data_IF_341252416180
#
_entry.id   IF_341252416180
#
_cell.length_a   1.000
_cell.length_b   1.000
_cell.length_c   1.000
_cell.angle_alpha   90.00
_cell.angle_beta   90.00
_cell.angle_gamma   90.00
#
_symmetry.space_group_name_H-M   'P 1'
#
loop_
_entity.id
_entity.type
_entity.pdbx_description
1 polymer ?
#
# COMPACT_ATOMS: atom_id res chain seq x y z
N UNK A 1 -7.87 -2.72 -3.18
CA UNK A 1 -7.71 -4.46 -3.20
C UNK A 1 -8.11 -4.68 -1.52
N UNK A 2 -8.55 -5.38 -1.59
CA UNK A 2 -8.73 -6.25 -0.05
C UNK A 2 -7.54 -6.79 0.10
N UNK A 3 -7.34 -6.55 1.18
CA UNK A 3 -5.90 -7.49 2.40
C UNK A 3 -5.93 -8.83 1.55
N UNK A 4 -6.53 -9.66 1.26
CA UNK A 4 -6.36 -10.65 1.30
C UNK A 4 -5.91 -10.76 -0.43
N UNK A 5 -6.43 -10.37 -0.91
CA UNK A 5 -6.09 -9.87 -2.60
C UNK A 5 -4.37 -9.90 -2.63
N UNK A 6 -4.34 -8.27 -1.55
CA UNK A 6 -2.91 -8.08 -1.94
C UNK A 6 -2.22 -9.41 -1.16
N UNK A 7 -2.08 -9.96 -0.08
CA UNK A 7 -1.31 -11.04 0.45
C UNK A 7 -1.62 -12.24 -0.27
N UNK A 8 -2.59 -12.64 -1.34
CA UNK A 8 -2.45 -13.29 -2.42
C UNK A 8 -1.45 -13.20 -3.30
N UNK A 9 -1.52 -11.64 -4.01
CA UNK A 9 -0.55 -11.45 -4.97
C UNK A 9 1.21 -11.65 -4.68
N UNK A 10 1.42 -10.79 -3.14
CA UNK A 10 2.73 -11.00 -2.48
C UNK A 10 3.23 -12.37 -2.37
N UNK A 11 2.46 -13.60 -2.11
CA UNK A 11 2.95 -14.88 -1.99
C UNK A 11 3.51 -15.50 -3.30
N UNK A 12 3.05 -14.50 -4.22
CA UNK A 12 3.38 -15.90 -5.79
C UNK A 12 4.43 -15.74 -6.10
N UNK A 13 5.62 -15.28 -5.70
CA UNK A 13 6.48 -15.07 -6.43
C UNK A 13 7.59 -15.86 -5.58
N UNK A 14 7.99 -16.97 -6.82
CA UNK A 14 8.89 -18.49 -5.72
C UNK A 14 10.26 -18.00 -5.24
N UNK A 15 10.35 -17.59 -3.62
CA UNK A 15 11.24 -17.70 -3.10
C UNK A 15 12.49 -19.11 -3.30
N UNK A 16 12.17 -19.57 -3.73
CA UNK A 16 13.28 -20.66 -4.09
C UNK A 16 14.12 -20.30 -4.63
N UNK A 17 14.04 -19.55 -5.47
CA UNK A 17 14.75 -18.57 -6.66
C UNK A 17 15.41 -17.17 -7.06
N UNK A 18 16.38 -16.59 -7.28
CA UNK A 18 16.97 -15.47 -6.79
C UNK A 18 16.06 -14.50 -7.26
N UNK A 19 15.59 -14.56 -8.77
CA UNK A 19 14.42 -13.79 -9.30
C UNK A 19 13.42 -14.05 -8.61
N UNK A 20 12.55 -14.33 -7.41
CA UNK A 20 11.40 -14.37 -6.85
C UNK A 20 11.32 -14.34 -5.93
N UNK A 21 13.03 -13.92 -5.43
CA UNK A 21 13.17 -13.50 -4.35
C UNK A 21 13.47 -11.80 -4.19
N UNK A 22 13.94 -11.53 -5.08
CA UNK A 22 13.70 -9.78 -5.92
C UNK A 22 12.63 -9.76 -6.20
N UNK A 23 11.59 -10.51 -6.54
CA UNK A 23 9.75 -10.07 -7.25
C UNK A 23 8.92 -9.93 -5.90
N UNK A 24 9.44 -10.91 -4.69
CA UNK A 24 8.70 -10.68 -3.45
C UNK A 24 9.16 -9.31 -2.60
N UNK A 25 10.08 -9.25 -2.50
CA UNK A 25 10.78 -7.85 -1.89
C UNK A 25 10.79 -6.76 -2.68
N UNK A 26 10.58 -6.82 -4.09
CA UNK A 26 9.78 -5.35 -4.80
C UNK A 26 8.48 -5.06 -4.24
N UNK A 27 7.75 -6.31 -4.69
CA UNK A 27 6.21 -6.01 -4.87
C UNK A 27 6.03 -5.68 -3.68
N UNK A 28 6.75 -6.08 -1.94
CA UNK A 28 6.27 -6.45 -0.49
C UNK A 28 6.88 -4.45 -0.30
N UNK A 29 7.75 -4.42 -0.74
CA UNK A 29 8.59 -3.12 -0.88
C UNK A 29 7.66 -1.66 -1.60
N UNK A 30 7.35 -1.90 -2.66
CA UNK A 30 6.11 -1.25 -2.86
C UNK A 30 5.06 -1.35 -2.46
N UNK A 31 4.03 -2.07 -1.95
CA UNK A 31 3.05 -2.15 -1.27
C UNK A 31 3.83 -1.55 -0.17
N UNK A 32 4.27 -1.48 0.97
CA UNK A 32 4.57 -1.21 2.49
C UNK A 32 4.72 0.51 2.47
N UNK A 33 5.85 1.09 1.19
CA UNK A 33 6.45 2.26 1.08
C UNK A 33 5.10 3.22 -0.08
N UNK A 34 4.42 2.57 -0.66
CA UNK A 34 3.15 3.24 -1.30
C UNK A 34 3.79 4.16 -2.26
N UNK A 35 5.51 3.79 -2.49
CA UNK A 35 5.71 4.42 -3.93
C UNK A 35 5.06 4.39 -5.68
N UNK A 36 5.37 5.37 -6.20
CA UNK A 36 5.00 5.41 -7.46
C UNK A 36 5.89 4.38 -8.44
N UNK A 37 5.54 3.63 -9.36
CA UNK A 37 6.25 2.42 -9.99
C UNK A 37 8.09 3.62 -10.69
N UNK A 38 8.13 4.93 -10.73
CA UNK A 38 8.85 5.41 -11.10
C UNK A 38 9.81 5.58 -9.72
N UNK A 39 9.53 6.44 -8.87
CA UNK A 39 9.84 6.42 -7.29
C UNK A 39 10.90 5.23 -7.15
N UNK A 40 9.57 3.85 -7.16
CA UNK A 40 10.39 2.70 -6.86
C UNK A 40 11.94 2.65 -7.30
N UNK A 41 12.22 2.41 -9.08
CA UNK A 41 12.63 1.86 -9.10
C UNK A 41 13.98 2.61 -9.43
N UNK A 42 13.76 4.06 -9.12
CA UNK A 42 14.99 5.06 -9.00
C UNK A 42 15.66 5.02 -7.67
N UNK A 43 15.12 3.68 -6.81
CA UNK A 43 15.82 4.05 -5.12
C UNK A 43 17.17 3.92 -5.47
N UNK A 44 18.00 4.32 -4.48
CA UNK A 44 19.41 3.91 -4.42
C UNK A 44 19.96 3.52 -3.04
N UNK A 45 20.47 2.83 -2.85
CA UNK A 45 21.22 2.03 -1.67
C UNK A 45 21.56 3.80 -0.36
N UNK A 46 21.98 4.66 -1.56
CA UNK A 46 22.02 5.67 -0.02
C UNK A 46 20.97 6.43 0.27
N UNK A 47 19.77 6.14 -0.81
CA UNK A 47 18.47 6.75 -0.07
C UNK A 47 17.95 5.94 0.90
N UNK A 48 18.64 5.09 1.50
CA UNK A 48 18.03 4.06 2.73
C UNK A 48 18.62 4.37 3.83
N UNK A 49 18.15 4.42 5.12
CA UNK A 49 18.64 4.81 6.28
C UNK A 49 18.12 3.96 7.19
N UNK A 50 19.29 3.00 7.49
CA UNK A 50 19.18 2.22 8.99
C UNK A 50 19.47 2.95 10.35
N UNK A 51 19.15 2.22 11.38
CA UNK A 51 19.35 2.59 12.68
C UNK A 51 18.14 2.53 13.37
N UNK A 52 18.06 3.94 14.27
CA UNK A 52 17.12 3.76 15.23
C UNK A 52 15.62 4.01 14.72
N UNK A 53 16.08 5.08 13.70
CA UNK A 53 14.56 5.01 12.95
C UNK A 53 14.84 4.79 11.48
N UNK A 54 14.48 3.70 11.23
CA UNK A 54 15.11 3.50 9.74
C UNK A 54 13.38 4.14 8.66
N UNK A 55 14.46 4.55 7.98
CA UNK A 55 13.57 5.06 6.36
C UNK A 55 14.11 5.02 5.17
N UNK A 56 13.39 5.38 4.06
CA UNK A 56 13.58 5.60 2.68
C UNK A 56 13.37 6.82 2.65
N UNK A 57 14.48 7.50 1.60
CA UNK A 57 13.96 8.71 1.15
C UNK A 57 13.51 8.93 -0.51
N UNK A 58 12.56 9.09 -0.70
CA UNK A 58 11.92 8.99 -2.17
C UNK A 58 12.15 10.25 -2.75
N UNK A 59 12.49 10.36 -4.15
CA UNK A 59 12.83 11.45 -5.03
C UNK A 59 11.40 11.68 -5.69
N UNK A 60 10.75 12.46 -5.63
CA UNK A 60 9.24 12.71 -6.76
C UNK A 60 9.35 13.79 -7.77
N UNK A 61 8.43 13.97 -8.72
CA UNK A 61 8.47 15.22 -9.38
C UNK A 61 9.11 16.69 -8.98
N UNK A 62 9.40 16.93 -9.69
CA UNK A 62 9.97 19.02 -9.18
C UNK A 62 11.19 18.69 -7.97
N UNK A 63 12.02 17.89 -8.09
CA UNK A 63 12.99 17.57 -6.70
C UNK A 63 12.26 17.59 -5.38
N UNK A 64 11.04 17.12 -5.40
CA UNK A 64 10.33 17.22 -4.23
C UNK A 64 10.87 15.60 -3.19
N UNK A 65 11.48 15.68 -1.99
CA UNK A 65 11.80 14.86 -1.37
C UNK A 65 10.68 14.20 -0.16
N UNK A 66 10.74 12.95 0.24
CA UNK A 66 9.82 12.53 1.09
C UNK A 66 9.82 11.61 1.81
N UNK A 67 10.57 11.26 3.16
CA UNK A 67 11.03 10.10 3.97
C UNK A 67 9.93 9.04 3.83
N UNK A 68 10.33 7.73 3.83
CA UNK A 68 9.18 6.83 4.67
C UNK A 68 9.14 6.49 5.63
N UNK A 69 9.27 6.19 6.65
CA UNK A 69 9.26 5.26 7.89
C UNK A 69 9.64 3.94 7.52
N UNK A 70 10.60 3.13 7.53
CA UNK A 70 10.30 1.59 7.69
C UNK A 70 9.91 0.90 8.66
N UNK A 71 9.25 -0.17 8.85
CA UNK A 71 8.76 -0.57 10.04
C UNK A 71 9.88 -2.06 10.06
N UNK A 72 10.26 -2.22 11.31
CA UNK A 72 10.98 -3.63 11.70
C UNK A 72 10.81 -4.69 10.75
N UNK A 73 9.16 -5.23 10.34
CA UNK A 73 9.51 -6.33 9.63
C UNK A 73 9.90 -6.39 8.04
N UNK A 74 9.96 -4.71 7.56
CA UNK A 74 9.87 -4.24 6.39
C UNK A 74 11.56 -4.24 6.21
N UNK A 75 12.19 -3.39 7.30
CA UNK A 75 14.04 -3.85 7.44
C UNK A 75 14.45 -5.15 7.22
N UNK A 76 13.96 -6.20 7.94
CA UNK A 76 14.37 -7.53 7.95
C UNK A 76 14.42 -7.80 6.45
N UNK A 77 13.40 -8.13 5.96
CA UNK A 77 13.06 -8.58 4.54
C UNK A 77 14.70 -7.84 3.40
N UNK A 78 14.31 -6.17 3.63
CA UNK A 78 15.34 -5.54 3.30
C UNK A 78 16.94 -6.21 3.56
N UNK A 79 17.20 -5.90 4.77
CA UNK A 79 18.60 -6.77 5.35
C UNK A 79 18.63 -7.80 4.00
N UNK A 80 18.16 -9.14 4.79
CA UNK A 80 18.09 -9.84 3.77
C UNK A 80 17.97 -9.76 2.17
N UNK A 81 17.44 -9.12 1.68
CA UNK A 81 17.70 -8.51 -0.13
C UNK A 81 19.22 -7.82 0.68
N UNK A 82 19.43 -6.87 0.37
CA UNK A 82 20.71 -6.24 0.28
C UNK A 82 21.74 -7.38 0.88
N UNK A 83 21.80 -8.70 1.68
CA UNK A 83 22.89 -9.68 1.81
C UNK A 83 22.92 -10.27 0.66
N UNK A 84 21.56 -10.54 -0.11
CA UNK A 84 21.84 -11.07 -1.51
C UNK A 84 21.95 -10.51 -2.59
N UNK A 85 22.07 -9.16 -3.01
CA UNK A 85 21.55 -8.63 -4.17
C UNK A 85 22.62 -7.77 -4.44
N UNK A 86 23.11 -6.87 -2.94
CA UNK A 86 24.32 -5.91 -2.69
C UNK A 86 25.40 -6.05 -1.43
N UNK A 87 25.76 -7.75 -1.55
CA UNK A 87 27.21 -8.33 -0.61
C UNK A 87 27.74 -6.97 -0.51
N UNK A 88 28.83 -6.49 -1.62
CA UNK A 88 29.93 -5.40 -1.54
C UNK A 88 29.19 -4.66 -1.41
N UNK A 89 28.31 -3.83 -1.28
CA UNK A 89 27.65 -2.17 -1.11
C UNK A 89 27.45 -2.01 0.22
N UNK A 90 27.67 -0.68 0.09
CA UNK A 90 27.06 0.17 1.60
C UNK A 90 25.90 1.10 1.21
N UNK A 91 25.02 1.36 2.03
CA UNK A 91 24.43 2.60 2.37
C UNK A 91 24.76 4.00 1.69
N UNK A 92 26.07 3.78 1.77
CA UNK A 92 26.39 5.16 0.56
C UNK A 92 26.60 4.99 -1.08
N UNK A 93 26.65 3.77 -1.73
CA UNK A 93 26.37 3.89 -2.97
C UNK A 93 25.23 4.26 -3.68
N UNK A 94 25.43 4.68 -4.80
CA UNK A 94 24.50 5.24 -5.85
C UNK A 94 24.23 4.10 -6.59
N UNK A 95 24.29 3.00 -5.84
CA UNK A 95 23.53 1.96 -6.83
C UNK A 95 21.82 1.82 -6.91
N UNK A 96 21.07 1.46 -7.46
CA UNK A 96 19.89 1.12 -7.42
C UNK A 96 19.84 -0.27 -7.10
N UNK A 97 18.40 0.20 -5.58
CA UNK A 97 18.44 -0.72 -5.04
C UNK A 97 17.97 -2.63 -5.49
N UNK A 98 17.10 -1.81 -6.86
CA UNK A 98 16.56 -2.47 -7.59
C UNK A 98 17.06 -2.37 -9.13
N UNK A 99 17.23 -4.03 -9.29
CA UNK A 99 18.48 -3.34 -11.23
C UNK A 99 17.82 -4.77 -11.50
N UNK A 100 18.30 -4.29 -13.04
CA UNK A 100 18.41 -5.94 -13.98
C UNK A 100 20.14 -6.04 -14.56
N UNK A 101 20.34 -7.16 -15.04
CA UNK A 101 21.89 -7.30 -15.42
C UNK A 101 22.03 -7.12 -16.80
N UNK A 102 22.25 -6.24 -17.21
CA UNK A 102 22.62 -6.19 -18.92
C UNK A 102 23.62 -6.09 -19.17
N UNK A 103 24.78 -6.84 -20.01
CA UNK A 103 25.87 -6.56 -20.45
C UNK A 103 26.52 -6.49 -19.16
N UNK A 104 26.58 -7.52 -18.20
CA UNK A 104 27.30 -7.64 -16.84
C UNK A 104 27.33 -6.22 -15.88
N UNK A 105 26.75 -5.29 -16.62
CA UNK A 105 26.25 -4.43 -15.83
C UNK A 105 25.16 -4.05 -15.23
N UNK A 106 24.63 -3.47 -14.05
CA UNK A 106 23.50 -3.17 -13.09
C UNK A 106 23.28 -2.29 -13.94
N UNK A 107 22.08 -2.39 -14.31
CA UNK A 107 21.36 -0.69 -15.08
C UNK A 107 19.75 -0.73 -13.74
N UNK A 108 19.37 0.23 -14.04
CA UNK A 108 18.11 0.21 -13.83
C UNK A 108 16.92 -0.43 -13.78
N UNK A 109 16.18 -0.91 -13.04
CA UNK A 109 14.93 -1.66 -13.63
C UNK A 109 14.06 -0.97 -14.11
N UNK A 110 13.37 -1.22 -14.93
CA UNK A 110 12.46 0.04 -16.00
C UNK A 110 11.05 -0.38 -15.11
N UNK A 111 10.29 0.86 -15.17
CA UNK A 111 8.61 0.74 -14.65
C UNK A 111 7.63 -0.63 -15.67
N UNK A 112 8.19 -0.77 -16.90
CA UNK A 112 7.25 -1.53 -17.73
C UNK A 112 7.99 -2.97 -17.37
N UNK A 113 9.24 -3.22 -16.87
CA UNK A 113 9.29 -4.68 -16.03
C UNK A 113 8.46 -4.39 -14.83
N UNK A 114 8.72 -3.60 -13.89
CA UNK A 114 7.76 -3.71 -13.30
C UNK A 114 6.55 -3.81 -13.33
N UNK A 115 5.68 -3.48 -14.10
CA UNK A 115 4.06 -3.57 -14.67
C UNK A 115 3.83 -4.68 -14.65
N UNK A 116 5.22 -5.25 -15.91
CA UNK A 116 4.54 -6.98 -16.38
C UNK A 116 4.92 -7.73 -15.44
N UNK A 117 5.87 -7.38 -14.25
CA UNK A 117 6.14 -8.68 -13.01
C UNK A 117 4.36 -8.74 -12.33
N UNK A 118 4.21 -6.87 -11.90
CA UNK A 118 2.60 -7.14 -11.61
C UNK A 118 1.69 -7.54 -11.78
N UNK A 119 1.53 -7.55 -13.14
CA UNK A 119 0.37 -8.48 -14.22
C UNK A 119 0.47 -9.45 -13.91
N UNK A 120 2.10 -10.02 -14.39
CA UNK A 120 1.88 -11.65 -14.16
C UNK A 120 1.76 -12.75 -12.36
N UNK A 121 1.89 -11.36 -11.65
CA UNK A 121 1.48 -12.64 -10.27
C UNK A 121 0.36 -11.95 -10.07
N UNK A 122 -0.34 -10.66 -10.28
CA UNK A 122 -1.95 -10.40 -10.44
C UNK A 122 -2.63 -11.77 -10.97
N UNK A 123 -2.38 -12.17 -12.08
CA UNK A 123 -2.77 -13.43 -13.02
C UNK A 123 -3.15 -14.30 -12.17
N UNK A 124 -1.60 -15.00 -11.74
CA UNK A 124 -1.23 -15.88 -10.75
C UNK A 124 -2.21 -16.07 -9.41
N UNK A 125 -2.39 -15.08 -8.99
CA UNK A 125 -2.78 -15.03 -7.63
C UNK A 125 -4.41 -15.03 -7.50
N UNK A 126 -5.01 -14.22 -9.11
CA UNK A 126 -6.28 -14.55 -9.39
C UNK A 126 -6.95 -15.92 -8.98
N UNK A 127 -6.09 -16.83 -10.03
CA UNK A 127 -6.42 -18.18 -9.89
C UNK A 127 -6.68 -19.09 -8.26
N UNK A 128 -6.15 -18.36 -7.05
CA UNK A 128 -6.42 -18.82 -5.85
C UNK A 128 -7.29 -18.49 -4.79
N UNK A 129 -7.13 -16.61 -5.53
CA UNK A 129 -7.84 -15.55 -4.74
C UNK A 129 -9.03 -14.68 -5.64
N UNK A 130 -10.49 -15.22 -5.51
CA UNK A 130 -11.28 -14.30 -6.55
C UNK A 130 -11.50 -12.79 -6.38
N UNK A 131 -11.19 -12.58 -4.87
CA UNK A 131 -10.93 -10.81 -5.16
C UNK A 131 -9.72 -10.14 -5.81
N UNK A 132 -8.69 -11.03 -6.45
CA UNK A 132 -7.97 -10.47 -7.09
C UNK A 132 -8.67 -9.57 -8.41
N UNK A 133 -8.34 -8.57 -8.37
CA UNK A 133 -9.03 -7.79 -9.69
C UNK A 133 -8.69 -8.13 -10.84
N UNK A 134 -8.89 -7.55 -12.14
CA UNK A 134 -8.79 -7.88 -13.54
C UNK A 134 -7.49 -7.37 -13.77
N UNK A 135 -7.25 -6.15 -13.49
CA UNK A 135 -6.40 -5.30 -14.10
C UNK A 135 -5.42 -4.66 -13.07
N UNK A 136 -4.29 -5.90 -12.62
CA UNK A 136 -3.47 -5.98 -11.07
C UNK A 136 -2.10 -4.35 -11.84
N UNK A 137 -2.11 -3.45 -11.41
CA UNK A 137 -0.91 -2.27 -11.61
C UNK A 137 -0.70 -1.70 -9.68
N UNK A 138 0.75 -0.91 -10.21
CA UNK A 138 1.46 -0.28 -9.10
C UNK A 138 -0.01 0.73 -8.45
N UNK A 139 -0.62 1.60 -8.82
CA UNK A 139 -1.17 2.51 -8.39
C UNK A 139 -2.80 1.74 -7.25
N UNK A 140 -3.18 0.31 -7.54
CA UNK A 140 -3.52 -0.38 -6.97
C UNK A 140 -3.46 -0.70 -5.08
N UNK A 141 -1.71 -1.16 -5.56
CA UNK A 141 -0.73 -1.24 -4.34
C UNK A 141 -0.90 -0.02 -3.64
N UNK A 142 -0.70 0.75 -3.92
CA UNK A 142 -0.60 2.42 -3.50
C UNK A 142 -1.98 2.71 -2.60
N UNK A 143 -3.05 2.43 -3.69
CA UNK A 143 -4.49 3.19 -3.04
C UNK A 143 -4.90 1.94 -2.03
N UNK A 144 -4.34 0.79 -1.78
CA UNK A 144 -4.69 -0.38 -0.98
C UNK A 144 -3.85 0.01 0.60
N UNK A 145 -2.14 0.53 -0.01
CA UNK A 145 -1.78 0.74 1.07
C UNK A 145 -2.57 2.43 2.00
N UNK A 146 -2.99 3.18 0.95
CA UNK A 146 -3.19 4.25 1.70
C UNK A 146 -4.96 3.70 2.64
N UNK A 147 -5.18 3.09 2.27
CA UNK A 147 -6.86 2.57 2.81
C UNK A 147 -6.34 1.75 4.34
N UNK A 148 -5.32 1.27 3.91
CA UNK A 148 -4.56 0.32 5.34
C UNK A 148 -4.25 1.41 6.23
N UNK A 149 -3.77 2.28 5.90
CA UNK A 149 -3.05 3.57 6.90
C UNK A 149 -4.25 3.98 7.31
N UNK A 150 -5.39 4.44 6.68
CA UNK A 150 -5.99 5.46 6.91
C UNK A 150 -7.69 4.79 8.20
N UNK A 151 -7.50 3.05 7.43
CA UNK A 151 -8.51 2.17 8.31
C UNK A 151 -7.68 2.40 10.08
N UNK A 152 -6.20 2.30 9.92
CA UNK A 152 -5.70 2.26 11.20
C UNK A 152 -5.48 3.68 12.20
N UNK A 153 -6.02 4.57 11.58
CA UNK A 153 -6.08 5.68 12.24
C UNK A 153 -5.19 6.83 11.70
N UNK A 154 -4.23 6.51 10.76
CA UNK A 154 -3.36 7.69 10.18
C UNK A 154 -3.94 9.07 9.87
N UNK A 155 -3.78 10.32 10.36
CA UNK A 155 -3.88 11.32 9.59
C UNK A 155 -4.07 11.49 8.36
N UNK A 156 -4.90 11.94 7.05
CA UNK A 156 -5.07 11.92 6.30
C UNK A 156 -3.91 12.81 5.52
N UNK A 157 -3.50 13.76 6.28
CA UNK A 157 -2.14 14.93 5.43
C UNK A 157 -1.08 14.27 5.85
N UNK A 158 -0.94 13.23 7.01
CA UNK A 158 0.14 12.12 7.41
C UNK A 158 0.48 11.23 5.43
N UNK A 159 -0.66 10.78 5.35
CA UNK A 159 -0.75 9.91 4.22
C UNK A 159 -0.30 10.68 3.03
N UNK A 160 -1.41 11.67 2.62
CA UNK A 160 -0.96 12.61 1.60
C UNK A 160 0.76 13.03 1.50
N UNK A 161 1.23 13.09 2.80
CA UNK A 161 2.76 14.16 3.05
C UNK A 161 3.44 12.35 2.00
N UNK A 162 3.15 10.96 3.27
CA UNK A 162 3.90 10.08 2.90
C UNK A 162 3.59 9.51 1.22
N UNK A 163 2.61 9.58 0.63
CA UNK A 163 2.09 9.10 -1.01
C UNK A 163 3.26 10.45 -1.41
N UNK A 164 3.13 11.65 -1.52
CA UNK A 164 3.48 12.73 -1.96
C UNK A 164 2.69 13.18 -2.77
N UNK A 165 1.57 13.60 -2.81
CA UNK A 165 0.20 14.06 -3.22
C UNK A 165 0.14 15.51 -2.79
N UNK A 166 0.47 16.37 -4.44
CA UNK A 166 0.25 17.75 -4.49
C UNK A 166 -0.46 18.56 -3.98
N UNK A 167 -2.00 17.92 -4.11
CA UNK A 167 -3.57 18.15 -3.62
C UNK A 167 -3.91 17.27 -2.49
N UNK A 168 -4.58 17.87 -1.26
CA UNK A 168 -5.19 16.99 -0.26
C UNK A 168 -6.62 16.11 -1.19
N UNK A 169 -6.94 16.83 -2.01
CA UNK A 169 -8.48 16.13 -2.82
C UNK A 169 -7.84 15.09 -3.11
N UNK A 170 -7.01 14.61 -3.64
CA UNK A 170 -6.41 12.91 -3.83
C UNK A 170 -6.90 12.47 -2.81
N UNK A 171 -6.22 12.78 -1.77
CA UNK A 171 -6.35 11.78 -0.26
C UNK A 171 -7.73 12.07 0.07
N UNK A 172 -8.49 12.60 -0.35
CA UNK A 172 -9.89 12.75 0.70
C UNK A 172 -10.94 11.67 -0.39
N UNK A 173 -10.30 11.22 -1.36
CA UNK A 173 -10.58 9.90 -2.37
C UNK A 173 -11.15 8.76 -0.94
N UNK A 174 -10.33 8.69 -0.53
CA UNK A 174 -9.62 7.61 0.63
C UNK A 174 -11.04 7.34 1.95
N UNK A 175 -10.90 8.92 2.39
CA UNK A 175 -12.81 9.64 3.51
C UNK A 175 -13.74 8.71 2.66
N UNK A 176 -13.65 9.59 1.54
CA UNK A 176 -14.95 9.03 0.96
C UNK A 176 -15.47 7.50 1.02
N UNK A 177 -14.49 6.48 0.15
CA UNK A 177 -14.48 5.00 0.50
C UNK A 177 -15.03 4.36 1.53
N UNK A 178 -14.62 4.94 2.62
CA UNK A 178 -14.56 3.94 3.83
C UNK A 178 -16.07 4.17 4.72
N UNK A 179 -17.32 3.57 4.91
CA UNK A 179 -18.35 4.15 5.38
C UNK A 179 -18.24 3.45 6.82
N UNK A 180 -17.55 2.15 7.07
CA UNK A 180 -17.23 1.81 8.06
C UNK A 180 -16.43 2.86 8.81
N UNK A 181 -15.61 3.00 8.88
CA UNK A 181 -14.68 3.95 9.43
C UNK A 181 -15.61 5.55 9.79
N UNK A 182 -16.57 5.88 8.87
CA UNK A 182 -16.96 6.62 9.72
C UNK A 182 -18.23 6.52 10.70
N UNK A 183 -18.63 5.07 10.83
CA UNK A 183 -19.35 4.26 11.71
C UNK A 183 -18.77 4.38 13.22
N UNK A 184 -17.53 3.81 12.89
CA UNK A 184 -16.57 3.67 14.10
C UNK A 184 -16.32 5.34 14.89
N UNK A 185 -16.16 6.03 13.92
CA UNK A 185 -16.11 7.56 14.01
C UNK A 185 -17.17 7.84 15.17
N UNK A 186 -18.34 7.80 15.00
CA UNK A 186 -19.85 8.22 14.88
C UNK A 186 -19.70 7.17 16.27
N UNK A 187 -19.77 6.06 16.92
CA UNK A 187 -19.73 5.36 17.50
C UNK A 187 -18.40 5.68 18.54
N UNK A 188 -17.86 6.34 18.70
CA UNK A 188 -16.34 7.06 19.75
C UNK A 188 -17.01 8.44 20.05
N UNK A 189 -17.43 9.06 18.87
CA UNK A 189 -17.83 10.55 18.89
C UNK A 189 -19.30 10.48 20.16
N UNK A 190 -19.73 9.38 20.46
CA UNK A 190 -21.63 9.37 21.44
C UNK A 190 -20.87 8.79 22.28
N UNK A 191 -21.63 9.66 23.54
CA UNK A 191 -21.55 9.70 24.94
C UNK A 191 -21.52 8.47 25.13
N UNK A 192 -20.91 8.16 26.63
CA UNK A 192 -21.41 6.40 26.74
C UNK A 192 -22.90 6.67 27.38
N UNK A 193 -23.55 7.99 28.13
CA UNK A 193 -24.89 7.87 28.34
C UNK A 193 -25.62 8.60 27.48
N UNK A 194 -25.47 8.65 25.97
CA UNK A 194 -26.12 8.79 25.16
C UNK A 194 -27.28 7.57 24.68
N UNK A 195 -28.80 7.86 24.58
CA UNK A 195 -29.70 7.26 23.90
C UNK A 195 -29.21 6.53 22.63
N UNK A 196 -28.82 7.30 21.56
CA UNK A 196 -28.46 6.96 20.57
C UNK A 196 -27.49 5.66 20.81
N UNK A 197 -26.71 5.27 21.98
CA UNK A 197 -25.93 3.97 22.18
C UNK A 197 -26.69 3.19 22.05
N UNK A 198 -27.36 2.38 22.57
CA UNK A 198 -28.44 1.24 22.30
C UNK A 198 -28.58 0.94 20.83
N UNK A 199 -28.79 1.50 20.20
CA UNK A 199 -29.35 1.80 18.72
C UNK A 199 -27.92 1.57 17.68
N UNK A 200 -26.88 1.87 17.93
CA UNK A 200 -25.23 2.05 17.44
C UNK A 200 -25.36 0.37 16.73
N UNK A 201 -25.57 -0.35 17.48
CA UNK A 201 -25.49 -1.87 17.55
C UNK A 201 -26.52 -2.72 17.25
N UNK A 202 -27.69 -1.97 17.02
CA UNK A 202 -28.95 -2.87 16.32
C UNK A 202 -28.97 -3.82 15.04
N UNK A 203 -28.97 -5.02 14.95
CA UNK A 203 -28.84 -5.77 13.79
C UNK A 203 -29.36 -4.69 12.56
N UNK A 204 -28.96 -4.78 11.21
CA UNK A 204 -28.98 -3.64 10.13
C UNK A 204 -30.48 -4.15 9.75
N UNK A 205 -31.37 -3.13 10.01
CA UNK A 205 -32.61 -2.46 9.64
C UNK A 205 -32.61 -3.55 7.81
N UNK A 206 -32.77 -4.94 7.69
CA UNK A 206 -33.58 -5.48 6.78
C UNK A 206 -34.68 -4.54 6.67
N UNK A 207 -34.61 -3.36 5.31
CA UNK A 207 -35.73 -2.69 4.95
C UNK A 207 -35.78 -3.39 3.75
N UNK A 208 -36.74 -4.62 3.74
CA UNK A 208 -37.18 -5.17 2.76
C UNK A 208 -38.55 -4.55 2.32
N UNK A 209 -39.24 -3.55 3.75
CA UNK A 209 -40.61 -3.07 3.87
C UNK A 209 -41.27 -2.05 2.93
N UNK A 210 -41.71 -1.79 2.20
CA UNK A 210 -41.99 -0.54 1.03
C UNK A 210 -42.48 0.94 2.39
N UNK A 211 -43.22 0.59 3.07
CA UNK A 211 -43.77 1.05 4.22
C UNK A 211 -42.98 1.65 5.16
N UNK A 212 -41.52 0.76 5.69
CA UNK A 212 -40.85 1.63 6.26
C UNK A 212 -40.20 2.87 5.71
N UNK A 213 -40.11 2.27 4.32
CA UNK A 213 -39.56 3.49 3.82
C UNK A 213 -40.25 4.78 3.68
N UNK A 214 -41.62 4.43 2.63
CA UNK A 214 -41.98 5.59 3.10
C UNK A 214 -42.08 6.35 4.66
N UNK A 215 -42.33 5.55 5.33
CA UNK A 215 -42.34 5.99 6.82
C UNK A 215 -41.50 7.20 6.85
N UNK A 216 -40.20 6.53 6.60
CA UNK A 216 -38.90 7.43 7.05
C UNK A 216 -38.57 8.73 6.04
N UNK A 217 -39.41 8.49 4.77
CA UNK A 217 -39.06 9.74 3.59
C UNK A 217 -40.11 10.42 3.85
N UNK A 218 -40.79 10.54 5.07
CA UNK A 218 -42.21 11.45 5.63
C UNK A 218 -42.92 11.13 4.35
N UNK A 219 -43.33 10.27 3.24
CA UNK A 219 -44.12 9.95 2.04
C UNK A 219 -45.07 8.90 2.68
N UNK A 220 -46.31 9.32 2.27
CA UNK A 220 -47.90 8.90 3.22
C UNK A 220 -47.96 7.86 2.12
#
# INVERSE_FOLDING_TARGET
MSEDAVQAILKQPDTYTEKGKRDAFLLLFLYKTGARVQELVDIRLCDIQLGKYPKVTIHGKGAKTRSIPLRDDVVQHLKKYLALFHPEQNLFSEQYLFYVIRNQNRKRMTEDNVRKLIAKYGVQARKICKEVPENVHPHLFRHSWAMVLYQNGVDLTLISQWLGHSNLETTLIYAHADTELKRKALEKAVPVESPLKEHLNAERYKVSDEELLKRLCGLK
#
